data_IF_159211970951
#
_entry.id   IF_159211970951
#
_cell.length_a   1.000
_cell.length_b   1.000
_cell.length_c   1.000
_cell.angle_alpha   90.00
_cell.angle_beta   90.00
_cell.angle_gamma   90.00
#
_symmetry.space_group_name_H-M   'P 1'
#
loop_
_entity.id
_entity.type
_entity.pdbx_description
1 polymer ?
#
# COMPACT_ATOMS: atom_id res chain seq x y z
N UNK A 1 14.07 17.81 13.92
CA UNK A 1 14.85 16.42 13.17
C UNK A 1 14.47 16.30 11.49
N UNK A 2 13.06 15.80 11.63
CA UNK A 2 12.40 14.84 10.60
C UNK A 2 12.07 16.16 9.82
N UNK A 3 11.44 17.07 10.30
CA UNK A 3 10.58 19.06 9.35
C UNK A 3 12.30 18.68 8.38
N UNK A 4 13.13 19.15 9.12
CA UNK A 4 14.49 19.18 8.19
C UNK A 4 15.09 18.25 7.60
N UNK A 5 14.52 17.52 7.15
CA UNK A 5 15.26 16.08 6.27
C UNK A 5 14.11 15.77 5.19
N UNK A 6 12.89 16.20 5.11
CA UNK A 6 11.77 16.05 4.50
C UNK A 6 11.27 16.64 3.68
N UNK A 7 11.09 18.06 4.07
CA UNK A 7 10.88 19.64 3.63
C UNK A 7 11.91 19.83 2.20
N UNK A 8 12.79 19.87 2.03
CA UNK A 8 14.16 20.47 1.32
C UNK A 8 14.41 19.22 0.18
N UNK A 9 14.63 17.76 0.90
CA UNK A 9 14.75 16.66 -0.07
C UNK A 9 13.57 16.43 -0.85
N UNK A 10 12.45 16.44 -0.21
CA UNK A 10 11.28 15.71 -1.18
C UNK A 10 11.13 16.40 -2.63
N UNK A 11 11.52 17.33 -2.92
CA UNK A 11 11.89 18.25 -4.46
C UNK A 11 12.93 17.47 -5.57
N UNK A 12 13.98 16.65 -4.59
CA UNK A 12 14.77 15.69 -4.89
C UNK A 12 14.65 14.60 -5.58
N UNK A 13 13.60 13.78 -4.43
CA UNK A 13 12.56 12.82 -5.38
C UNK A 13 11.83 12.76 -6.35
N UNK A 14 10.78 13.82 -6.27
CA UNK A 14 10.16 13.91 -7.33
C UNK A 14 10.99 14.39 -8.91
N UNK A 15 11.71 15.03 -8.81
CA UNK A 15 12.53 15.21 -10.28
C UNK A 15 13.64 14.32 -10.59
N UNK A 16 13.45 12.85 -9.75
CA UNK A 16 14.49 11.76 -10.18
C UNK A 16 13.51 10.80 -11.13
N UNK A 17 14.04 11.06 -12.54
CA UNK A 17 13.44 9.92 -13.63
C UNK A 17 13.56 9.21 -13.17
N UNK A 18 12.27 8.22 -13.13
CA UNK A 18 12.10 6.86 -12.74
C UNK A 18 12.79 5.81 -13.16
N UNK A 19 13.35 4.94 -12.18
CA UNK A 19 14.38 4.08 -12.51
C UNK A 19 13.67 3.07 -13.44
N UNK A 20 12.47 2.83 -13.28
CA UNK A 20 11.48 2.08 -14.13
C UNK A 20 11.87 2.19 -15.75
N UNK A 21 12.57 3.53 -16.30
CA UNK A 21 12.96 3.37 -17.49
C UNK A 21 14.17 2.60 -18.04
N UNK A 22 14.84 2.83 -16.59
CA UNK A 22 16.51 1.85 -16.56
C UNK A 22 15.98 0.39 -16.39
N UNK A 23 15.32 -0.13 -15.33
CA UNK A 23 15.28 -1.35 -15.55
C UNK A 23 14.29 -2.00 -16.28
N UNK A 24 15.12 -2.65 -16.91
CA UNK A 24 14.30 -3.30 -18.48
C UNK A 24 12.90 -3.99 -18.04
N UNK A 25 11.79 -3.21 -18.06
CA UNK A 25 10.63 -4.14 -19.10
C UNK A 25 11.19 -4.88 -20.15
N UNK A 26 10.66 -5.87 -19.86
CA UNK A 26 10.22 -6.86 -21.01
C UNK A 26 9.40 -6.55 -21.76
N UNK A 27 9.56 -5.93 -23.21
CA UNK A 27 8.75 -5.43 -23.96
C UNK A 27 7.56 -6.06 -24.21
N UNK A 28 7.99 -7.46 -24.45
CA UNK A 28 7.03 -8.28 -25.20
C UNK A 28 6.83 -9.36 -24.14
N UNK A 29 5.79 -8.67 -23.07
CA UNK A 29 5.30 -9.51 -22.36
C UNK A 29 4.50 -10.77 -22.52
N UNK A 30 3.91 -11.74 -22.06
CA UNK A 30 2.93 -12.50 -22.37
C UNK A 30 2.19 -12.62 -21.26
N UNK A 31 1.34 -11.50 -21.83
CA UNK A 31 0.15 -11.04 -21.06
C UNK A 31 -0.87 -12.02 -20.65
N UNK A 32 -1.32 -12.92 -21.53
CA UNK A 32 -2.13 -14.08 -21.63
C UNK A 32 -1.33 -15.13 -20.31
N UNK A 33 -0.20 -15.40 -20.82
CA UNK A 33 0.48 -16.30 -19.69
C UNK A 33 0.67 -15.86 -17.99
N UNK A 34 0.64 -14.17 -17.80
CA UNK A 34 0.56 -13.59 -16.67
C UNK A 34 -0.90 -13.98 -15.92
N UNK A 35 -1.70 -14.07 -16.46
CA UNK A 35 -3.18 -13.89 -16.35
C UNK A 35 -3.75 -15.11 -15.62
N UNK A 36 -2.98 -15.89 -16.61
CA UNK A 36 -3.81 -17.26 -16.25
C UNK A 36 -2.90 -17.70 -14.62
N UNK A 37 -1.74 -17.21 -14.56
CA UNK A 37 -0.97 -17.55 -13.35
C UNK A 37 -1.22 -16.69 -12.57
N UNK A 38 -1.41 -15.16 -12.38
CA UNK A 38 -2.21 -14.68 -11.63
C UNK A 38 -3.50 -14.89 -11.04
N UNK A 39 -4.46 -15.61 -11.91
CA UNK A 39 -5.86 -16.35 -11.27
C UNK A 39 -5.28 -17.66 -10.35
N UNK A 40 -4.58 -18.56 -11.03
CA UNK A 40 -4.00 -19.50 -10.33
C UNK A 40 -3.42 -19.11 -9.18
N UNK A 41 -2.66 -18.42 -8.81
CA UNK A 41 -1.52 -17.70 -7.50
C UNK A 41 -2.94 -17.12 -7.01
N UNK A 42 -3.68 -16.19 -7.01
CA UNK A 42 -4.77 -15.93 -6.17
C UNK A 42 -5.47 -16.77 -5.68
N UNK A 43 -5.92 -17.69 -6.17
CA UNK A 43 -6.80 -19.26 -5.82
C UNK A 43 -6.17 -19.43 -4.79
N UNK A 44 -5.16 -20.25 -4.92
CA UNK A 44 -3.85 -20.84 -4.35
C UNK A 44 -3.58 -19.89 -2.93
N UNK A 45 -3.30 -18.93 -3.06
CA UNK A 45 -3.37 -17.62 -2.01
C UNK A 45 -4.01 -17.53 -1.05
N UNK A 46 -5.32 -17.55 -1.83
CA UNK A 46 -6.68 -17.04 -1.03
C UNK A 46 -7.08 -18.56 -0.12
N UNK A 47 -7.10 -19.53 -0.84
CA UNK A 47 -7.41 -20.92 -0.05
C UNK A 47 -6.33 -20.85 0.99
N UNK A 48 -4.93 -21.01 0.36
CA UNK A 48 -3.97 -20.91 2.31
C UNK A 48 -4.00 -19.65 3.18
N UNK A 49 -5.30 -18.52 3.33
CA UNK A 49 -5.20 -17.28 3.50
C UNK A 49 -3.93 -16.32 4.00
N UNK A 50 -3.12 -16.36 3.02
CA UNK A 50 -2.30 -15.90 2.94
C UNK A 50 -1.81 -14.27 3.25
N UNK A 51 -2.56 -13.50 2.87
CA UNK A 51 -3.36 -12.48 2.97
C UNK A 51 -3.57 -11.77 4.82
N UNK A 52 -3.88 -13.05 5.53
CA UNK A 52 -4.28 -12.88 6.58
C UNK A 52 -3.12 -12.89 7.50
N UNK A 53 -1.83 -13.24 7.01
CA UNK A 53 -0.56 -13.69 7.76
C UNK A 53 0.80 -12.37 7.50
N UNK A 54 0.17 -11.43 7.38
CA UNK A 54 0.63 -9.85 6.81
C UNK A 54 0.19 -8.86 8.14
N UNK A 55 1.33 -8.55 8.81
CA UNK A 55 1.47 -7.66 9.79
C UNK A 55 1.51 -6.01 9.26
N UNK A 56 0.98 -5.37 9.98
CA UNK A 56 2.34 -3.59 10.04
C UNK A 56 2.39 -3.22 11.16
N UNK A 57 3.62 -3.03 11.86
CA UNK A 57 4.22 -3.10 12.95
C UNK A 57 3.15 -3.98 14.21
N UNK A 58 2.98 -5.36 13.62
CA UNK A 58 1.99 -6.05 14.78
C UNK A 58 1.09 -5.79 14.94
N UNK A 59 0.41 -4.91 14.03
CA UNK A 59 -1.07 -4.88 14.23
C UNK A 59 -1.72 -5.91 12.98
N UNK A 60 -2.62 -6.90 12.27
CA UNK A 60 -2.96 -7.64 11.30
C UNK A 60 -3.96 -6.58 10.32
N UNK A 61 -3.36 -7.25 9.03
CA UNK A 61 -4.03 -6.44 7.80
C UNK A 61 -4.11 -7.64 6.88
N UNK A 62 -5.26 -7.38 6.44
CA UNK A 62 -6.29 -8.25 5.19
C UNK A 62 -6.30 -8.23 4.03
N UNK A 63 -4.69 -7.48 3.33
CA UNK A 63 -4.23 -7.30 2.21
C UNK A 63 -2.92 -7.80 2.04
N UNK A 64 -2.87 -8.26 0.66
CA UNK A 64 -1.36 -8.40 0.29
C UNK A 64 -0.05 -7.67 0.38
N UNK A 65 0.73 -8.10 0.46
CA UNK A 65 2.37 -7.11 0.59
C UNK A 65 2.28 -6.71 -1.19
N UNK A 66 1.60 -7.24 -2.22
CA UNK A 66 1.93 -6.60 -3.50
C UNK A 66 0.62 -5.05 -3.85
N UNK A 67 -0.36 -5.48 -2.72
CA UNK A 67 -1.28 -4.54 -2.55
C UNK A 67 -0.86 -3.31 -1.62
N UNK A 68 -0.61 -3.66 -0.38
CA UNK A 68 0.47 -2.91 0.60
C UNK A 68 1.34 -1.72 -0.48
N UNK A 69 2.40 -2.10 -0.91
CA UNK A 69 2.97 -1.40 -1.52
C UNK A 69 2.38 -0.68 -2.90
N UNK A 70 1.81 -0.85 -3.48
CA UNK A 70 1.00 -0.28 -4.75
C UNK A 70 -0.47 0.85 -3.71
N UNK A 71 -0.94 0.41 -3.11
CA UNK A 71 -1.05 1.58 -1.93
C UNK A 71 -0.15 2.44 -1.96
N UNK A 72 1.07 2.26 -1.05
CA UNK A 72 1.91 3.59 -0.54
C UNK A 72 2.60 4.04 -1.99
N UNK A 73 2.94 3.74 -3.02
CA UNK A 73 3.48 4.57 -4.09
C UNK A 73 2.05 5.32 -4.62
N UNK A 74 1.03 4.63 -4.51
CA UNK A 74 -0.18 5.73 -4.57
C UNK A 74 -0.49 6.36 -4.02
N UNK A 75 -0.47 6.37 -2.68
CA UNK A 75 -0.46 7.60 -1.37
C UNK A 75 0.64 8.46 -1.96
N UNK A 76 1.97 8.25 -1.40
CA UNK A 76 3.11 9.17 -1.90
C UNK A 76 2.83 9.75 -3.68
N UNK A 77 2.26 9.20 -4.49
CA UNK A 77 1.88 10.08 -5.83
C UNK A 77 0.97 10.82 -5.18
N UNK A 78 0.29 10.75 -5.04
CA UNK A 78 -1.41 11.55 -4.73
C UNK A 78 -0.87 12.32 -3.79
N UNK A 79 -0.47 12.02 -2.83
CA UNK A 79 0.04 12.66 -1.57
C UNK A 79 -1.96 13.52 -1.10
N UNK A 80 -2.95 12.19 -0.86
CA UNK A 80 -3.93 13.12 0.03
C UNK A 80 -4.25 13.53 0.47
N UNK A 81 -5.28 14.50 0.63
CA UNK A 81 -5.51 15.26 2.49
C UNK A 81 -6.75 14.10 2.79
N UNK A 82 -7.13 13.19 2.48
CA UNK A 82 -8.22 12.41 3.09
C UNK A 82 -8.05 10.79 2.57
N UNK A 83 -7.95 9.80 3.41
CA UNK A 83 -8.07 8.28 2.93
C UNK A 83 -9.19 7.96 4.03
N UNK A 84 -10.47 7.62 3.01
CA UNK A 84 -11.57 6.86 3.81
C UNK A 84 -11.52 5.27 3.00
N UNK A 85 -11.78 4.39 4.71
CA UNK A 85 -11.34 2.69 4.22
C UNK A 85 -13.20 2.72 4.84
N UNK A 86 -13.10 1.63 4.04
CA UNK A 86 -14.79 1.13 4.35
C UNK A 86 -14.00 -0.33 4.45
N UNK A 87 -14.70 -0.71 5.98
CA UNK A 87 -14.38 -2.35 6.57
C UNK A 87 -12.93 -2.27 7.37
N UNK A 88 -13.14 -2.35 8.32
CA UNK A 88 -11.81 -2.05 9.68
C UNK A 88 -11.03 -3.16 10.20
N UNK A 89 -11.98 -4.42 9.99
CA UNK A 89 -11.59 -5.93 10.40
C UNK A 89 -10.58 -5.66 11.90
N UNK A 90 -9.16 -5.34 11.77
CA UNK A 90 -8.44 -5.17 13.01
C UNK A 90 -7.89 -4.26 13.14
N UNK A 91 -8.23 -3.03 11.92
CA UNK A 91 -7.62 -2.55 11.76
C UNK A 91 -6.10 -1.63 11.27
N UNK A 92 -5.43 -2.50 10.98
CA UNK A 92 -4.26 -2.94 10.76
C UNK A 92 -3.34 -1.78 9.43
N UNK A 93 -4.70 -2.12 8.44
CA UNK A 93 -4.39 -1.35 7.53
C UNK A 93 -4.96 0.41 7.22
N UNK A 94 -5.57 1.12 8.38
CA UNK A 94 -5.70 2.28 8.90
C UNK A 94 -4.18 2.76 9.82
N UNK A 95 -3.95 2.08 10.46
CA UNK A 95 -2.59 2.39 11.26
C UNK A 95 -1.68 2.59 10.16
N UNK A 96 -1.45 1.84 8.86
CA UNK A 96 -0.57 1.59 8.01
C UNK A 96 -0.89 2.93 7.22
N UNK A 97 -2.35 3.36 6.70
CA UNK A 97 -2.27 4.18 5.90
C UNK A 97 -1.70 5.41 6.71
N UNK A 98 -2.20 5.37 7.96
CA UNK A 98 -1.91 6.84 8.78
C UNK A 98 -0.19 7.26 9.11
N UNK A 99 0.51 5.96 8.75
CA UNK A 99 1.54 5.94 9.11
C UNK A 99 2.21 6.57 8.01
N UNK A 100 1.65 6.19 6.98
CA UNK A 100 2.15 6.76 5.49
C UNK A 100 2.07 8.19 5.62
N UNK A 101 0.74 8.43 5.92
CA UNK A 101 0.43 10.04 5.66
C UNK A 101 0.88 10.69 6.78
N UNK A 102 1.58 10.21 8.00
CA UNK A 102 2.65 11.03 8.72
C UNK A 102 4.27 11.25 8.67
N UNK A 103 4.36 10.03 7.47
CA UNK A 103 5.53 10.03 6.88
C UNK A 103 5.29 11.77 5.83
N UNK A 104 4.66 11.63 5.44
CA UNK A 104 3.88 13.17 4.38
C UNK A 104 3.90 14.14 5.15
N UNK A 105 3.84 14.38 6.56
CA UNK A 105 3.19 15.12 7.44
C UNK A 105 2.21 15.43 7.06
N UNK A 106 1.12 14.82 6.41
CA UNK A 106 -0.67 15.66 5.84
C UNK A 106 -1.50 14.39 5.86
N UNK A 107 -2.54 14.64 6.33
CA UNK A 107 -3.60 14.86 5.74
C UNK A 107 -4.28 13.62 6.77
N UNK A 108 -5.26 13.05 6.39
CA UNK A 108 -6.29 12.22 7.55
C UNK A 108 -6.75 10.54 7.43
N UNK A 109 -7.12 9.65 7.88
CA UNK A 109 -7.31 8.22 7.43
C UNK A 109 -8.78 7.85 8.72
N UNK A 110 -9.89 7.87 7.51
CA UNK A 110 -10.97 7.42 8.18
C UNK A 110 -11.23 6.04 7.97
N UNK A 111 -11.70 5.31 9.03
CA UNK A 111 -12.08 4.09 9.09
C UNK A 111 -13.59 4.27 9.08
N UNK A 112 -14.71 3.33 8.77
CA UNK A 112 -15.75 3.26 8.26
C UNK A 112 -16.29 1.60 8.37
N UNK A 113 -16.94 1.27 9.48
CA UNK A 113 -17.15 -0.23 9.75
C UNK A 113 -19.02 -0.46 10.26
N UNK A 114 -19.59 -1.19 10.15
CA UNK A 114 -20.86 -1.54 10.16
C UNK A 114 -20.82 -1.70 11.47
N UNK A 115 -20.32 -2.20 11.93
CA UNK A 115 -19.39 -2.91 13.46
C UNK A 115 -18.00 -2.91 14.03
N UNK A 116 -18.04 -2.13 14.85
CA UNK A 116 -16.49 -2.04 15.31
C UNK A 116 -16.54 -2.92 16.76
N UNK A 117 -16.06 -4.27 16.48
CA UNK A 117 -16.14 -5.17 17.57
C UNK A 117 -14.77 -4.94 18.31
N UNK A 118 -14.92 -5.30 19.98
CA UNK A 118 -14.64 -4.63 21.17
C UNK A 118 -13.41 -5.98 20.79
N UNK A 119 -11.98 -5.67 21.27
CA UNK A 119 -10.74 -6.54 20.97
C UNK A 119 -10.44 -6.67 22.33
#
# INVERSE_FOLDING_TARGET
ILENLMGDNMNKYENIPSLRKYVHTKENKNIKELEEAAIKWMKASAENRLSYEVDWLGVPIIQSPEDMILMQELIFKIKPDIIIETGIAHGGSLIYYASLMELLNKGKVIGMDIEIREH
#
